data_IF_884782047145
#
_entry.id   IF_884782047145
#
_cell.length_a   1.000
_cell.length_b   1.000
_cell.length_c   1.000
_cell.angle_alpha   90.00
_cell.angle_beta   90.00
_cell.angle_gamma   90.00
#
_symmetry.space_group_name_H-M   'P 1'
#
loop_
_entity.id
_entity.type
_entity.pdbx_description
1 polymer ?
#
# COMPACT_ATOMS: atom_id res chain seq x y z
N UNK A 1 3.98 34.77 7.83
CA UNK A 1 4.70 33.86 8.06
C UNK A 1 3.26 32.97 7.64
N UNK A 2 2.24 33.15 8.72
CA UNK A 2 0.95 32.03 8.20
C UNK A 2 0.62 32.06 6.12
N UNK A 3 0.37 32.53 5.91
CA UNK A 3 0.35 31.97 4.33
C UNK A 3 1.23 30.87 3.94
N UNK A 4 2.88 31.12 4.42
CA UNK A 4 3.69 29.68 4.18
C UNK A 4 3.02 28.92 4.78
N UNK A 5 3.25 28.88 5.83
CA UNK A 5 2.26 27.42 6.82
C UNK A 5 1.24 27.10 5.96
N UNK A 6 0.49 27.62 5.64
CA UNK A 6 -1.18 27.41 4.78
C UNK A 6 -0.63 26.80 3.57
N UNK A 7 0.36 27.19 2.93
CA UNK A 7 0.58 26.53 1.75
C UNK A 7 1.14 24.93 1.99
N UNK A 8 2.42 25.53 2.69
CA UNK A 8 3.03 23.67 3.20
C UNK A 8 2.12 22.56 3.61
N UNK A 9 0.86 23.08 4.62
CA UNK A 9 0.30 22.02 5.25
C UNK A 9 -0.96 21.75 4.09
N UNK A 10 -1.10 22.20 2.77
CA UNK A 10 -1.88 22.59 1.70
C UNK A 10 -1.23 21.53 0.76
N UNK A 11 0.18 21.19 0.54
CA UNK A 11 1.00 20.79 -0.06
C UNK A 11 1.10 19.54 0.30
N UNK A 12 1.35 19.52 1.70
CA UNK A 12 1.24 17.96 2.23
C UNK A 12 0.50 17.49 2.05
N UNK A 13 -0.90 17.71 2.88
CA UNK A 13 -2.36 17.16 2.33
C UNK A 13 -2.36 16.74 0.56
N UNK A 14 -1.95 17.92 -0.32
CA UNK A 14 -1.82 17.08 -1.69
C UNK A 14 -1.27 16.22 -1.87
N UNK A 15 -0.15 16.05 -1.31
CA UNK A 15 0.95 14.82 -2.00
C UNK A 15 0.58 13.73 -1.04
N UNK A 16 0.19 13.69 0.20
CA UNK A 16 -0.84 12.37 1.09
C UNK A 16 -2.16 11.69 0.41
N UNK A 17 -2.63 13.02 -0.47
CA UNK A 17 -3.99 12.47 -1.05
C UNK A 17 -3.29 11.43 -2.31
N UNK A 18 -2.32 11.95 -3.24
CA UNK A 18 -1.11 11.11 -3.91
C UNK A 18 -0.87 9.76 -3.56
N UNK A 19 -0.63 9.55 -2.20
CA UNK A 19 0.04 8.31 -1.78
C UNK A 19 -1.14 6.92 -1.00
N UNK A 20 -2.46 7.27 -1.34
CA UNK A 20 -3.35 6.46 -0.45
C UNK A 20 -3.65 5.07 -1.24
N UNK A 21 -3.42 5.29 -2.62
CA UNK A 21 -3.35 3.99 -3.72
C UNK A 21 -2.63 2.53 -3.23
N UNK A 22 -2.71 1.74 -3.42
CA UNK A 22 -2.69 0.27 -3.19
C UNK A 22 -1.64 -0.07 -3.91
N UNK A 23 -0.40 -0.79 -3.67
CA UNK A 23 0.88 -1.31 -4.36
C UNK A 23 1.19 -2.40 -3.91
N UNK A 24 1.89 -3.55 -4.70
CA UNK A 24 2.23 -4.25 -5.40
C UNK A 24 3.70 -4.71 -5.06
N UNK A 25 4.34 -5.05 -4.32
CA UNK A 25 6.40 -4.96 -4.79
C UNK A 25 6.59 -6.80 -4.96
N UNK A 26 7.95 -7.09 -5.49
CA UNK A 26 7.81 -8.40 -5.60
C UNK A 26 9.25 -8.21 -5.51
N UNK A 27 9.69 -9.15 -3.69
CA UNK A 27 11.13 -9.86 -4.01
C UNK A 27 11.95 -11.48 -4.82
N UNK A 28 12.57 -11.00 -5.69
CA UNK A 28 13.02 -12.05 -6.78
C UNK A 28 14.80 -12.44 -6.09
N UNK A 29 15.43 -11.72 -5.36
CA UNK A 29 16.66 -11.98 -4.64
C UNK A 29 16.75 -11.82 -3.34
N UNK A 30 17.18 -12.60 -2.27
CA UNK A 30 17.32 -12.76 -1.14
C UNK A 30 19.14 -12.64 -1.46
N UNK A 31 19.28 -11.82 -0.79
CA UNK A 31 20.83 -11.62 -0.62
C UNK A 31 21.72 -11.10 -1.81
N UNK A 32 21.15 -10.75 -2.89
CA UNK A 32 21.72 -10.74 -4.33
C UNK A 32 22.30 -12.10 -4.93
N UNK A 33 21.08 -13.17 -4.00
CA UNK A 33 21.10 -14.55 -4.70
C UNK A 33 20.04 -14.87 -5.36
N UNK A 34 19.91 -15.14 -6.90
CA UNK A 34 18.89 -15.29 -7.67
C UNK A 34 18.05 -16.72 -7.08
N UNK A 35 16.45 -16.58 -7.03
CA UNK A 35 16.15 -17.76 -5.79
C UNK A 35 15.71 -19.16 -6.85
N UNK A 36 16.40 -19.00 -8.79
CA UNK A 36 16.10 -20.11 -9.10
C UNK A 36 17.37 -19.85 -10.30
N UNK A 37 17.98 -21.22 -10.86
CA UNK A 37 19.28 -21.06 -11.40
C UNK A 37 18.48 -21.28 -12.94
N UNK A 38 17.35 -21.38 -13.46
CA UNK A 38 16.99 -21.19 -14.66
C UNK A 38 16.48 -20.09 -14.92
N UNK A 39 17.30 -19.33 -16.48
CA UNK A 39 16.90 -18.25 -17.01
C UNK A 39 15.44 -18.21 -17.29
N UNK A 40 14.34 -18.87 -17.25
CA UNK A 40 12.95 -18.73 -18.10
C UNK A 40 12.26 -18.90 -17.00
N UNK A 41 12.36 -19.33 -15.42
CA UNK A 41 11.49 -19.11 -14.60
C UNK A 41 11.48 -17.68 -13.60
N UNK A 42 10.68 -17.29 -13.59
CA UNK A 42 10.18 -16.25 -12.73
C UNK A 42 9.76 -16.81 -11.34
N UNK A 43 10.98 -17.49 -10.27
CA UNK A 43 10.61 -17.59 -8.71
C UNK A 43 10.69 -16.24 -8.11
N UNK A 44 9.33 -16.46 -7.88
CA UNK A 44 9.22 -14.99 -6.61
C UNK A 44 9.40 -15.66 -4.84
N UNK A 45 10.40 -14.73 -4.58
CA UNK A 45 10.40 -15.10 -2.87
C UNK A 45 9.38 -14.77 -1.66
N UNK A 46 8.84 -13.22 -2.18
CA UNK A 46 8.28 -12.53 -1.59
C UNK A 46 7.34 -11.45 -2.46
N UNK A 47 6.14 -11.73 -1.86
CA UNK A 47 4.69 -10.35 -2.60
C UNK A 47 4.79 -9.34 -0.87
N UNK A 48 5.04 -8.03 -1.27
CA UNK A 48 4.67 -7.30 -0.34
C UNK A 48 3.37 -6.41 -1.00
N UNK A 49 2.25 -6.47 -0.22
CA UNK A 49 1.11 -5.81 -0.88
C UNK A 49 1.01 -4.46 0.47
N UNK A 50 0.64 -3.42 -0.38
CA UNK A 50 0.38 -2.47 0.73
C UNK A 50 -0.72 -1.61 0.50
N UNK A 51 -2.05 -1.21 1.22
CA UNK A 51 -2.70 -0.57 1.05
C UNK A 51 -2.88 0.41 2.07
N UNK A 52 -3.00 1.81 1.78
CA UNK A 52 -3.13 3.06 2.78
C UNK A 52 -3.97 3.41 2.23
N UNK A 53 -4.37 4.40 3.42
CA UNK A 53 -6.29 5.22 3.18
C UNK A 53 -5.58 6.75 4.34
N UNK A 54 -6.50 7.85 3.86
CA UNK A 54 -6.24 8.60 4.78
C UNK A 54 -7.94 8.70 5.15
N UNK A 55 -7.69 8.82 6.80
CA UNK A 55 -8.96 9.27 7.34
C UNK A 55 -9.38 10.33 8.10
N UNK A 56 -10.32 10.32 8.15
CA UNK A 56 -10.41 12.26 9.27
C UNK A 56 -12.05 11.73 9.87
N UNK A 57 -11.40 11.68 11.40
CA UNK A 57 -12.57 11.17 12.62
C UNK A 57 -12.89 9.78 12.31
N UNK A 58 -12.01 9.01 11.55
CA UNK A 58 -12.42 7.72 11.35
C UNK A 58 -13.60 7.53 10.25
N UNK A 59 -13.67 8.48 9.67
CA UNK A 59 -13.93 8.39 8.24
C UNK A 59 -13.46 8.67 6.85
N UNK A 60 -12.98 7.02 6.12
CA UNK A 60 -12.15 6.87 5.32
C UNK A 60 -12.53 8.37 3.82
N UNK A 61 -11.55 9.14 3.65
CA UNK A 61 -11.35 9.96 2.74
C UNK A 61 -11.20 9.66 1.28
N UNK A 62 -10.19 8.68 1.56
CA UNK A 62 -8.99 7.84 0.68
C UNK A 62 -8.26 7.16 1.08
N UNK A 63 -8.67 5.69 -0.02
CA UNK A 63 -8.45 4.20 0.37
C UNK A 63 -7.74 3.75 -0.84
N UNK A 64 -6.66 2.51 -0.75
CA UNK A 64 -6.44 2.02 -2.03
C UNK A 64 -7.32 0.74 -1.93
N UNK A 65 -7.29 0.84 -3.37
CA UNK A 65 -8.29 -0.35 -3.58
C UNK A 65 -7.73 -2.07 -3.76
N UNK A 66 -8.88 -2.26 -3.21
CA UNK A 66 -8.67 -3.51 -2.92
C UNK A 66 -8.81 -4.85 -4.03
N UNK A 67 -8.85 -4.20 -5.20
CA UNK A 67 -9.49 -4.88 -6.46
C UNK A 67 -8.80 -5.09 -7.24
N UNK A 68 -7.67 -4.03 -7.47
CA UNK A 68 -6.74 -3.48 -8.64
C UNK A 68 -5.68 -2.79 -7.72
N UNK A 69 -4.53 -2.58 -8.46
CA UNK A 69 -3.36 -2.36 -7.88
C UNK A 69 -3.27 -0.56 -8.29
N UNK A 70 -3.16 -0.02 -7.48
CA UNK A 70 -2.46 1.73 -8.39
C UNK A 70 -3.89 1.93 -7.78
N UNK A 71 -5.30 1.40 -8.35
CA UNK A 71 -6.43 2.48 -7.92
C UNK A 71 -6.38 2.95 -6.11
N UNK A 72 -6.82 3.75 -6.32
CA UNK A 72 -7.42 4.57 -5.00
C UNK A 72 -8.90 5.05 -5.20
N UNK A 73 -9.72 4.30 -3.85
CA UNK A 73 -11.04 4.59 -3.99
C UNK A 73 -11.55 5.80 -2.88
N UNK A 74 -12.42 6.65 -3.07
CA UNK A 74 -12.77 8.03 -2.11
C UNK A 74 -14.26 7.49 -1.51
N UNK A 75 -14.05 7.27 -0.53
CA UNK A 75 -15.23 7.35 0.92
C UNK A 75 -15.57 5.63 0.90
N UNK A 76 -14.79 4.87 0.86
CA UNK A 76 -15.01 3.46 0.68
C UNK A 76 -13.86 3.31 1.80
N UNK A 77 -13.59 2.04 2.54
CA UNK A 77 -12.59 1.59 3.69
C UNK A 77 -12.48 -0.15 3.30
N UNK A 78 -11.06 0.23 2.52
CA UNK A 78 -10.27 -1.02 1.85
C UNK A 78 -9.14 -1.43 2.80
N UNK A 79 -9.07 -0.57 3.92
CA UNK A 79 -7.78 -0.45 4.36
C UNK A 79 -7.84 -1.60 5.56
N UNK A 80 -8.00 -2.92 4.98
CA UNK A 80 -8.18 -4.10 5.82
C UNK A 80 -6.96 -5.09 5.91
N UNK A 81 -6.41 -6.03 6.41
CA UNK A 81 -5.76 -7.44 6.43
C UNK A 81 -6.55 -8.31 5.11
N UNK A 82 -7.24 -8.20 5.57
CA UNK A 82 -8.15 -9.44 4.60
C UNK A 82 -8.57 -8.90 3.16
N UNK A 83 -8.20 -7.47 3.07
CA UNK A 83 -8.64 -6.97 1.85
C UNK A 83 -7.02 -7.14 0.88
N UNK A 84 -6.06 -6.96 1.95
CA UNK A 84 -4.64 -6.93 1.69
C UNK A 84 -3.90 -8.13 0.80
N UNK A 85 -4.71 -9.46 1.74
CA UNK A 85 -4.84 -10.59 1.41
C UNK A 85 -5.48 -11.21 0.13
N UNK A 86 -6.41 -10.72 -0.41
CA UNK A 86 -7.57 -10.91 -1.67
C UNK A 86 -6.74 -9.85 -2.45
N UNK A 87 -5.80 -9.09 -2.86
CA UNK A 87 -5.28 -8.45 -3.50
C UNK A 87 -3.94 -9.29 -3.98
N UNK A 88 -3.12 -10.00 -2.85
CA UNK A 88 -2.33 -10.47 -3.14
C UNK A 88 -2.60 -11.66 -3.51
N UNK A 89 -3.44 -12.48 -3.03
CA UNK A 89 -3.58 -13.66 -4.13
C UNK A 89 -4.12 -13.42 -5.24
N UNK A 90 -5.14 -12.75 -5.96
CA UNK A 90 -5.23 -12.24 -7.02
C UNK A 90 -4.17 -11.85 -8.10
N UNK A 91 -3.33 -11.03 -7.20
CA UNK A 91 -2.26 -10.71 -8.12
C UNK A 91 -1.32 -12.04 -8.47
N UNK A 92 -0.89 -12.57 -7.39
CA UNK A 92 0.03 -14.15 -7.15
C UNK A 92 -0.84 -15.11 -8.66
N UNK A 93 -1.86 -15.18 -8.41
CA UNK A 93 -3.11 -15.97 -8.97
C UNK A 93 -2.90 -15.47 -10.60
N UNK A 94 -2.98 -14.33 -10.85
CA UNK A 94 -2.74 -13.44 -12.12
C UNK A 94 -1.65 -13.51 -12.85
N UNK A 95 -0.70 -13.12 -11.86
CA UNK A 95 0.58 -13.10 -12.85
C UNK A 95 1.30 -14.24 -12.68
N UNK A 96 1.62 -14.85 -11.74
CA UNK A 96 2.29 -16.28 -11.37
C UNK A 96 1.89 -17.49 -11.31
N UNK A 97 0.87 -17.26 -11.85
CA UNK A 97 -0.39 -18.79 -11.64
C UNK A 97 0.03 -19.78 -10.25
N UNK A 98 0.44 -19.34 -9.02
CA UNK A 98 0.55 -19.83 -7.88
C UNK A 98 -1.27 -20.44 -7.46
N UNK A 99 -0.11 -21.68 -6.78
CA UNK A 99 -1.79 -22.43 -6.27
C UNK A 99 -1.09 -22.60 -4.45
N UNK A 100 -0.81 -21.91 -4.11
CA UNK A 100 -0.18 -22.19 -2.71
C UNK A 100 0.22 -21.00 -2.42
N UNK A 101 0.05 -20.27 -1.50
CA UNK A 101 1.22 -19.43 -0.52
C UNK A 101 1.62 -20.06 0.56
N UNK A 102 2.80 -20.19 0.90
CA UNK A 102 3.43 -20.79 2.04
C UNK A 102 3.76 -20.27 3.30
N UNK A 103 3.84 -18.74 3.41
CA UNK A 103 4.41 -18.05 4.21
C UNK A 103 3.09 -16.19 4.10
N UNK A 104 2.44 -15.91 4.69
CA UNK A 104 2.32 -14.39 4.88
C UNK A 104 2.58 -13.74 6.25
N UNK A 105 3.26 -12.68 5.75
CA UNK A 105 3.10 -11.79 7.11
C UNK A 105 2.65 -10.19 6.91
N UNK A 106 1.71 -9.98 7.60
CA UNK A 106 1.11 -8.81 7.93
C UNK A 106 1.26 -7.30 8.98
N UNK A 107 1.73 -6.52 8.32
CA UNK A 107 1.77 -5.19 9.37
C UNK A 107 0.78 -4.15 9.37
N UNK A 108 0.21 -3.90 9.79
CA UNK A 108 -1.03 -2.36 10.42
C UNK A 108 -0.52 -1.57 10.96
N UNK A 109 -0.23 -0.60 10.50
CA UNK A 109 0.46 0.81 10.85
C UNK A 109 -0.73 1.91 10.83
N UNK A 110 -1.02 2.73 11.61
CA UNK A 110 -1.62 4.25 11.95
C UNK A 110 -0.54 4.95 11.96
N UNK A 111 -0.82 5.93 11.35
CA UNK A 111 0.12 7.23 11.38
C UNK A 111 -1.00 8.65 11.61
N UNK A 112 -1.13 9.13 13.05
CA UNK A 112 -2.35 10.32 12.91
C UNK A 112 -1.51 11.50 12.19
N UNK A 113 -2.12 12.09 11.68
CA UNK A 113 -1.81 13.55 10.51
C UNK A 113 -2.38 14.72 11.16
N UNK A 114 -2.73 14.91 12.80
CA UNK A 114 -2.96 15.92 13.39
C UNK A 114 -2.32 16.49 14.59
N UNK A 115 -2.02 17.84 14.77
CA UNK A 115 -1.69 18.73 14.28
C UNK A 115 -0.20 19.46 14.79
N UNK A 116 0.76 19.65 14.00
CA UNK A 116 1.63 20.62 14.26
C UNK A 116 1.01 21.72 13.59
N UNK A 117 -0.13 22.49 13.52
CA UNK A 117 -0.85 23.18 13.24
C UNK A 117 -1.50 23.94 14.55
N UNK A 118 -1.52 23.64 15.64
CA UNK A 118 -2.15 24.11 16.63
C UNK A 118 -1.09 24.38 17.66
N UNK A 119 0.31 24.14 17.88
CA UNK A 119 1.69 24.12 18.40
C UNK A 119 2.31 25.61 18.49
N UNK A 120 1.51 26.23 17.68
CA UNK A 120 2.86 27.65 16.84
C UNK A 120 1.86 28.57 17.01
#
# INVERSE_FOLDING_TARGET
MFKKILFCSALIAAIAMTSACSSVRLGNDLNDVKLTTEANYETMGHINVDIWGIYVFNFPIFSGSSRVEGECRMFDDSVTPGNAVQLLTKYAKARYKSQIVTDLQTNCTSTWIVPSAFFF
#
